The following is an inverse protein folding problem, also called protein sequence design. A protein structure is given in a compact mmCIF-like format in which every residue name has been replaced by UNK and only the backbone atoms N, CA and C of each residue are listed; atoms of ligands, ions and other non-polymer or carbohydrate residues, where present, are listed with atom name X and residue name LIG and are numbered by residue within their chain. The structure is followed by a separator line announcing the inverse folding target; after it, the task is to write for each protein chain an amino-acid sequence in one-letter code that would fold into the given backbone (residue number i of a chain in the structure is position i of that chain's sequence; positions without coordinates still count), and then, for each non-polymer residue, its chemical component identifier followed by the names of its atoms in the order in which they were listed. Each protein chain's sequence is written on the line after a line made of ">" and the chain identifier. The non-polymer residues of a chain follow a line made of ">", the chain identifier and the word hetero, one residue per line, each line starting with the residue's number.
data_IF_911168357710
#
_entry.id   IF_911168357710
#
_cell.length_a   1.000
_cell.length_b   1.000
_cell.length_c   1.000
_cell.angle_alpha   90.00
_cell.angle_beta   90.00
_cell.angle_gamma   90.00
#
_symmetry.space_group_name_H-M   'P 1'
#
loop_
_entity.id
_entity.type
_entity.pdbx_description
1 polymer ?
#
# COMPACT_ATOMS: atom_id res chain seq x y z
N UNK A 1 -14.59 1.60 30.52
CA UNK A 1 -13.94 1.83 29.40
C UNK A 1 -13.00 3.16 29.51
N UNK A 2 -12.50 3.38 29.36
CA UNK A 2 -12.16 4.98 29.34
C UNK A 2 -12.11 5.40 27.62
N UNK A 3 -12.57 5.73 27.39
CA UNK A 3 -12.46 6.55 26.26
C UNK A 3 -11.64 7.46 25.96
N UNK A 4 -11.06 6.72 24.18
CA UNK A 4 -9.61 7.40 24.37
C UNK A 4 -10.00 8.69 23.21
N UNK A 5 -9.02 9.62 24.29
CA UNK A 5 -9.01 10.75 23.73
C UNK A 5 -8.79 11.30 22.36
N UNK A 6 -9.99 11.88 21.92
CA UNK A 6 -10.25 12.15 20.95
C UNK A 6 -9.68 13.63 20.24
N UNK A 7 -8.66 14.14 19.28
CA UNK A 7 -8.44 15.44 19.04
C UNK A 7 -9.02 15.82 17.98
N UNK A 8 -9.77 17.19 17.69
CA UNK A 8 -10.00 17.48 17.26
C UNK A 8 -9.48 17.56 16.21
N UNK A 9 -10.13 17.73 14.55
CA UNK A 9 -9.07 18.03 13.20
C UNK A 9 -8.76 19.41 13.09
N UNK A 10 -9.10 20.52 13.54
CA UNK A 10 -8.36 21.74 13.64
C UNK A 10 -7.05 21.85 14.23
N UNK A 11 -7.16 20.89 15.51
CA UNK A 11 -6.09 20.93 16.07
C UNK A 11 -5.12 20.08 15.96
N UNK A 12 -5.05 18.89 14.93
CA UNK A 12 -4.48 17.83 14.46
C UNK A 12 -3.68 18.40 13.76
N UNK A 13 -4.54 19.14 12.48
CA UNK A 13 -3.68 20.39 11.39
C UNK A 13 -2.98 20.96 11.85
N UNK A 14 -2.99 21.66 12.94
CA UNK A 14 -2.24 22.46 13.76
C UNK A 14 -0.50 21.78 14.08
N UNK A 15 -1.07 20.88 14.98
CA UNK A 15 0.56 19.77 14.97
C UNK A 15 0.59 18.91 14.35
N UNK A 16 0.33 18.86 13.49
CA UNK A 16 0.48 17.44 12.02
C UNK A 16 1.71 16.45 12.35
N UNK A 17 2.79 17.66 12.31
CA UNK A 17 4.17 17.00 12.08
C UNK A 17 4.53 16.80 13.31
N UNK A 18 4.68 17.15 14.73
CA UNK A 18 4.81 16.66 16.07
C UNK A 18 4.09 15.07 16.33
N UNK A 19 2.84 15.50 15.51
CA UNK A 19 1.96 13.94 15.99
C UNK A 19 2.44 12.88 15.02
N UNK A 20 3.35 13.28 13.62
CA UNK A 20 3.94 11.78 13.00
C UNK A 20 4.79 11.52 13.90
N UNK A 21 5.80 12.66 14.18
CA UNK A 21 7.02 12.49 14.80
C UNK A 21 7.20 11.35 16.46
N UNK A 22 5.95 12.43 16.85
CA UNK A 22 5.34 11.57 18.10
C UNK A 22 5.19 9.93 17.61
N UNK A 23 4.08 9.37 16.97
CA UNK A 23 3.86 8.27 16.96
C UNK A 23 5.12 7.19 16.12
N UNK A 24 5.74 8.16 15.26
CA UNK A 24 6.84 7.34 14.94
C UNK A 24 7.92 6.33 16.28
N UNK A 25 8.25 8.04 16.53
CA UNK A 25 9.17 7.51 18.16
C UNK A 25 8.28 6.39 19.13
N UNK A 26 7.39 6.34 19.06
CA UNK A 26 6.59 5.41 19.72
C UNK A 26 5.63 4.47 19.02
N UNK A 27 5.53 3.44 18.91
CA UNK A 27 4.90 2.43 17.98
C UNK A 27 3.84 2.39 18.65
N UNK A 28 3.58 1.95 20.16
CA UNK A 28 2.12 1.77 20.68
C UNK A 28 1.22 2.70 20.77
N UNK A 29 2.15 3.82 20.80
CA UNK A 29 0.79 5.22 20.74
C UNK A 29 0.05 5.20 19.44
N UNK A 30 -1.05 5.39 19.65
CA UNK A 30 -2.11 6.14 18.73
C UNK A 30 -2.95 7.16 19.08
N UNK A 31 -3.14 7.95 17.65
CA UNK A 31 -3.82 9.53 17.92
C UNK A 31 -5.04 9.54 17.53
N UNK A 32 -6.42 9.66 17.73
CA UNK A 32 -7.52 9.52 17.38
C UNK A 32 -7.87 10.65 16.86
N UNK A 33 -8.51 11.02 15.89
CA UNK A 33 -8.82 12.17 15.14
C UNK A 33 -10.17 12.30 15.00
N UNK A 34 -10.96 13.34 15.23
CA UNK A 34 -12.12 12.76 14.63
C UNK A 34 -13.52 14.36 15.42
N UNK A 35 -14.86 14.50 15.15
CA UNK A 35 -15.59 15.77 15.45
C UNK A 35 -16.39 14.85 16.87
N UNK A 36 -16.72 15.73 17.30
CA UNK A 36 -17.55 15.51 18.51
C UNK A 36 -17.51 14.48 19.77
N UNK A 37 -16.48 14.12 19.61
CA UNK A 37 -14.98 13.26 20.70
C UNK A 37 -15.91 11.45 20.11
N UNK A 38 -16.00 11.57 18.84
CA UNK A 38 -16.24 10.21 17.89
C UNK A 38 -14.93 10.35 17.48
N UNK A 39 -13.83 9.27 17.48
CA UNK A 39 -12.93 8.45 16.33
C UNK A 39 -13.31 8.75 15.13
N UNK A 40 -13.01 9.34 14.03
CA UNK A 40 -12.90 8.71 12.62
C UNK A 40 -11.91 8.88 11.62
N UNK A 41 -11.36 8.91 12.33
CA UNK A 41 -9.36 8.20 11.96
C UNK A 41 -8.23 8.39 12.83
N UNK A 42 -7.65 7.21 12.69
CA UNK A 42 -6.40 7.30 13.71
C UNK A 42 -4.90 7.30 12.75
N UNK A 43 -4.13 8.30 13.68
CA UNK A 43 -2.67 8.06 13.45
C UNK A 43 -2.01 7.22 14.20
N UNK A 44 -1.25 6.36 13.53
CA UNK A 44 -0.71 5.60 14.02
C UNK A 44 0.99 5.45 13.20
N UNK A 45 2.05 4.51 14.17
CA UNK A 45 3.23 4.27 13.56
C UNK A 45 3.04 3.06 12.13
N UNK A 46 3.69 2.99 11.71
CA UNK A 46 3.57 1.92 10.36
C UNK A 46 4.07 1.23 10.98
N UNK A 47 5.05 0.73 12.10
CA UNK A 47 5.29 -0.29 12.66
C UNK A 47 4.22 -0.84 13.56
N UNK A 48 3.07 -0.65 13.85
CA UNK A 48 2.28 -0.74 14.70
C UNK A 48 1.49 -1.37 14.16
N UNK A 49 0.95 -2.48 15.56
CA UNK A 49 0.01 -3.45 14.84
C UNK A 49 -1.39 -2.78 14.73
N UNK A 50 -1.56 -2.86 13.15
CA UNK A 50 -3.35 -2.91 12.70
C UNK A 50 -4.03 -4.37 13.46
N UNK A 51 -5.34 -3.62 14.03
CA UNK A 51 -6.06 -4.77 14.23
C UNK A 51 -6.30 -5.81 13.36
N UNK A 52 -6.40 -7.18 12.92
CA UNK A 52 -6.22 -8.08 12.14
C UNK A 52 -7.69 -7.76 11.34
N UNK A 53 -8.88 -7.31 11.99
CA UNK A 53 -10.37 -7.09 10.76
C UNK A 53 -9.93 -5.82 10.06
N UNK A 54 -9.58 -5.12 10.81
CA UNK A 54 -8.91 -3.79 9.72
C UNK A 54 -7.87 -3.55 8.91
N UNK A 55 -7.14 -4.41 9.29
CA UNK A 55 -5.48 -5.14 8.23
C UNK A 55 -6.25 -5.68 7.10
N UNK A 56 -7.14 -6.37 7.10
CA UNK A 56 -8.17 -7.47 6.29
C UNK A 56 -8.93 -6.60 5.68
N UNK A 57 -9.88 -6.21 5.64
CA UNK A 57 -10.10 -4.85 5.03
C UNK A 57 -9.98 -3.94 4.22
N UNK A 58 -8.94 -3.32 4.68
CA UNK A 58 -8.00 -2.32 4.23
C UNK A 58 -7.29 -3.12 2.82
N UNK A 59 -6.75 -4.42 3.26
CA UNK A 59 -6.08 -4.99 2.03
C UNK A 59 -7.05 -5.36 1.07
N UNK A 60 -7.76 -6.12 1.40
CA UNK A 60 -8.98 -7.27 0.59
C UNK A 60 -9.85 -6.01 -0.15
N UNK A 61 -10.13 -4.77 0.13
CA UNK A 61 -10.70 -3.87 -0.67
C UNK A 61 -9.79 -2.64 -1.47
N UNK A 62 -8.30 -2.34 -1.22
CA UNK A 62 -7.37 -1.68 -1.49
C UNK A 62 -6.92 -2.23 -3.38
N UNK A 63 -6.76 -3.05 -3.10
CA UNK A 63 -6.42 -3.98 -4.26
C UNK A 63 -7.23 -3.90 -5.59
N UNK A 64 -8.81 -4.43 -5.00
CA UNK A 64 -9.83 -4.12 -5.46
C UNK A 64 -9.75 -2.90 -6.48
N UNK A 65 -10.01 -2.18 -5.26
CA UNK A 65 -10.50 -0.30 -5.40
C UNK A 65 -9.21 0.04 -6.65
N UNK A 66 -7.74 -0.12 -6.68
CA UNK A 66 -6.78 -0.08 -7.05
C UNK A 66 -6.98 -0.13 -8.58
N UNK A 67 -7.65 -1.62 -8.69
CA UNK A 67 -7.26 -2.19 -9.99
C UNK A 67 -8.90 -1.65 -11.02
N UNK A 68 -9.30 -1.44 -10.18
CA UNK A 68 -11.06 -0.76 -10.76
C UNK A 68 -10.95 1.05 -11.30
N UNK A 69 -10.42 1.33 -10.02
CA UNK A 69 -10.30 2.88 -10.22
C UNK A 69 -8.94 3.81 -10.33
N UNK A 70 -8.08 2.82 -10.90
CA UNK A 70 -6.78 3.60 -11.29
C UNK A 70 -6.70 3.27 -12.78
N UNK A 71 -7.70 3.54 -13.72
CA UNK A 71 -7.35 3.40 -14.91
C UNK A 71 -6.76 4.44 -15.65
N UNK A 72 -6.38 5.86 -15.49
CA UNK A 72 -6.30 6.90 -15.63
C UNK A 72 -5.06 6.79 -15.73
N UNK A 73 -3.76 6.47 -15.45
CA UNK A 73 -2.48 6.28 -15.91
C UNK A 73 -2.17 5.45 -16.64
N UNK A 74 -2.68 4.83 -17.89
CA UNK A 74 -1.85 3.70 -18.09
C UNK A 74 -1.16 4.22 -19.60
N UNK A 75 -0.19 4.30 -20.17
CA UNK A 75 0.17 4.55 -21.94
C UNK A 75 -0.70 3.85 -22.43
N UNK A 76 -0.98 4.93 -24.07
CA UNK A 76 -1.49 4.56 -24.90
C UNK A 76 -1.40 3.38 -25.49
N UNK A 77 0.24 3.05 -25.55
CA UNK A 77 1.02 1.46 -26.48
C UNK A 77 0.99 0.54 -25.16
N UNK A 78 0.03 0.29 -23.84
CA UNK A 78 -0.14 -0.91 -23.50
C UNK A 78 0.86 -1.03 -22.20
N UNK A 79 1.70 0.66 -22.15
CA UNK A 79 2.57 0.46 -20.88
C UNK A 79 1.95 1.10 -19.95
N UNK A 80 2.59 0.12 -18.14
CA UNK A 80 2.08 0.63 -17.66
C UNK A 80 2.20 1.51 -16.60
N UNK A 81 1.69 3.02 -16.73
CA UNK A 81 2.70 4.40 -16.82
C UNK A 81 3.04 4.60 -15.53
N UNK A 82 1.70 4.53 -14.26
CA UNK A 82 1.85 4.79 -13.08
C UNK A 82 0.97 3.85 -12.15
N UNK A 83 1.11 2.44 -11.49
CA UNK A 83 0.45 1.37 -10.45
C UNK A 83 1.38 2.04 -9.26
N UNK A 84 2.45 2.77 -9.63
CA UNK A 84 3.34 2.96 -8.37
C UNK A 84 2.98 3.67 -6.99
N UNK A 85 2.21 4.53 -7.04
CA UNK A 85 2.18 5.64 -6.05
C UNK A 85 0.93 5.08 -5.15
N UNK A 86 -0.40 4.83 -5.11
CA UNK A 86 -0.93 4.05 -4.59
C UNK A 86 -0.96 2.47 -4.12
N UNK A 87 -0.88 1.82 -4.94
CA UNK A 87 -0.08 0.63 -4.79
C UNK A 87 1.27 0.82 -4.20
N UNK A 88 1.95 1.18 -4.48
CA UNK A 88 3.50 1.46 -4.01
C UNK A 88 3.60 1.22 -2.51
N UNK A 89 3.06 2.84 -2.19
CA UNK A 89 2.62 2.77 -0.88
C UNK A 89 2.07 2.15 0.12
N UNK A 90 0.96 1.27 -0.27
CA UNK A 90 0.94 0.10 0.56
C UNK A 90 1.92 -1.46 0.64
N UNK A 91 2.18 -0.99 -0.59
CA UNK A 91 3.05 -2.38 -1.03
C UNK A 91 4.81 -2.21 -0.33
N UNK A 92 4.83 -0.89 -0.12
CA UNK A 92 6.13 -0.72 0.75
C UNK A 92 5.78 -1.08 2.20
N UNK A 93 4.75 -0.15 2.97
CA UNK A 93 4.19 -0.59 3.99
C UNK A 93 4.22 -2.45 4.36
N UNK A 94 3.40 -3.03 3.57
CA UNK A 94 3.47 -4.41 3.62
C UNK A 94 4.74 -5.03 3.56
N UNK A 95 5.69 -4.86 2.70
CA UNK A 95 7.38 -5.28 2.12
C UNK A 95 8.26 -4.88 4.03
N UNK A 96 8.13 -3.71 4.51
CA UNK A 96 8.80 -3.45 5.68
C UNK A 96 8.07 -4.03 7.26
N UNK A 97 6.81 -4.68 6.70
CA UNK A 97 6.20 -5.37 8.35
C UNK A 97 6.16 -6.89 7.78
N UNK A 98 5.77 -7.38 6.89
CA UNK A 98 5.83 -8.92 6.51
C UNK A 98 5.98 -9.23 5.13
N UNK A 99 7.45 -9.46 4.33
CA UNK A 99 7.44 -9.71 3.21
C UNK A 99 7.47 -11.03 2.65
N UNK A 100 6.78 -11.81 3.60
CA UNK A 100 6.08 -12.65 2.79
C UNK A 100 4.30 -12.43 2.44
N UNK A 101 4.17 -11.55 3.25
CA UNK A 101 2.58 -11.27 2.95
C UNK A 101 2.48 -10.25 1.94
N UNK A 102 3.20 -9.31 1.79
CA UNK A 102 3.81 -8.45 0.78
C UNK A 102 3.71 -9.29 -0.53
N UNK A 103 4.21 -10.18 -0.52
CA UNK A 103 4.51 -11.44 -2.30
C UNK A 103 3.18 -12.15 -2.53
N UNK A 104 2.10 -12.15 -1.21
CA UNK A 104 1.42 -12.88 -1.59
C UNK A 104 0.00 -11.63 -1.94
N UNK A 105 0.28 -10.70 -1.99
CA UNK A 105 -0.22 -9.79 -2.32
C UNK A 105 0.09 -9.33 -3.60
N UNK A 106 1.90 -8.73 -4.02
CA UNK A 106 1.78 -9.29 -5.12
C UNK A 106 1.69 -9.85 -6.21
N UNK A 107 0.86 -11.42 -6.04
CA UNK A 107 0.95 -12.28 -6.80
C UNK A 107 -0.88 -11.64 -7.11
N UNK A 108 -1.46 -11.60 -6.17
CA UNK A 108 -2.94 -11.26 -5.83
C UNK A 108 -3.17 -9.99 -6.94
N UNK A 109 -2.54 -8.87 -6.64
CA UNK A 109 -2.94 -7.66 -7.61
C UNK A 109 -2.50 -8.16 -9.43
N UNK A 110 -1.41 -8.62 -9.55
CA UNK A 110 -0.90 -9.35 -11.03
C UNK A 110 -2.27 -10.16 -11.39
N UNK A 111 -2.39 -10.85 -10.90
CA UNK A 111 -3.65 -12.12 -10.95
C UNK A 111 -5.29 -11.07 -11.36
N UNK A 112 -5.39 -9.70 -10.39
CA UNK A 112 -6.35 -8.78 -10.33
C UNK A 112 -6.21 -8.22 -11.64
N UNK A 113 -5.15 -7.59 -11.67
CA UNK A 113 -4.91 -6.70 -13.10
C UNK A 113 -4.97 -7.53 -14.70
N UNK A 114 -4.66 -9.10 -14.32
CA UNK A 114 -4.93 -9.98 -15.58
C UNK A 114 -6.43 -10.27 -15.62
N UNK A 115 -7.24 -10.42 -15.12
CA UNK A 115 -8.54 -11.14 -14.78
C UNK A 115 -9.26 -9.73 -15.39
N UNK A 116 -8.67 -8.37 -15.44
CA UNK A 116 -9.66 -6.89 -15.33
C UNK A 116 -9.77 -6.72 -17.15
N UNK A 117 -10.81 -6.55 -17.45
CA UNK A 117 -11.25 -5.90 -18.89
C UNK A 117 -10.78 -4.63 -19.73
N UNK A 118 -10.38 -4.10 -17.69
CA UNK A 118 -10.69 -2.66 -17.72
C UNK A 118 -9.18 -2.09 -17.64
N UNK A 119 -7.84 -3.43 -17.46
CA UNK A 119 -6.62 -2.76 -16.90
C UNK A 119 -5.71 -3.10 -18.77
N UNK A 120 -4.45 -2.54 -18.74
CA UNK A 120 -3.68 -2.73 -19.83
C UNK A 120 -3.64 -4.29 -19.75
N UNK A 121 -3.56 -5.02 -20.64
CA UNK A 121 -3.04 -6.24 -21.09
C UNK A 121 -1.33 -6.15 -20.58
N UNK A 122 -1.39 -6.15 -19.40
CA UNK A 122 -0.10 -6.74 -18.19
C UNK A 122 0.18 -7.90 -18.87
N UNK A 123 1.45 -8.26 -19.53
CA UNK A 123 1.95 -8.90 -20.44
C UNK A 123 2.66 -10.08 -19.16
N UNK A 124 3.39 -9.79 -18.28
CA UNK A 124 4.45 -9.96 -17.56
C UNK A 124 4.86 -9.27 -15.96
N UNK A 125 5.69 -10.62 -15.79
CA UNK A 125 5.70 -9.83 -14.05
C UNK A 125 6.68 -9.31 -14.17
N UNK A 126 7.54 -8.30 -14.84
CA UNK A 126 8.51 -7.96 -15.14
C UNK A 126 7.92 -6.01 -15.68
N UNK A 127 6.58 -5.95 -16.70
CA UNK A 127 5.85 -4.94 -16.61
C UNK A 127 5.85 -4.69 -15.43
N UNK A 128 4.89 -5.35 -14.57
CA UNK A 128 4.70 -4.73 -12.98
C UNK A 128 5.67 -4.45 -12.21
N UNK A 129 6.95 -5.54 -12.13
CA UNK A 129 8.31 -4.52 -11.37
C UNK A 129 8.61 -3.25 -12.19
N UNK A 130 8.60 -2.93 -13.45
CA UNK A 130 9.02 -1.84 -13.40
C UNK A 130 8.18 -0.49 -13.56
N UNK A 131 6.96 -0.90 -13.41
CA UNK A 131 5.94 0.32 -13.00
C UNK A 131 6.24 0.40 -11.38
N UNK A 132 6.70 -0.85 -10.75
CA UNK A 132 6.96 -0.50 -9.29
C UNK A 132 8.30 0.09 -8.90
N UNK A 133 9.00 0.94 -10.17
CA UNK A 133 9.99 0.92 -9.70
C UNK A 133 9.58 2.77 -9.47
N UNK A 134 8.60 3.37 -10.00
CA UNK A 134 8.01 4.52 -10.05
C UNK A 134 7.14 4.97 -9.05
N UNK A 135 6.94 4.04 -8.02
CA UNK A 135 6.21 4.10 -6.91
C UNK A 135 7.42 5.00 -5.83
N UNK A 136 6.65 6.33 -5.37
CA UNK A 136 7.39 7.36 -4.84
C UNK A 136 7.30 6.78 -3.34
N UNK A 137 7.17 5.63 -2.62
CA UNK A 137 7.80 5.23 -1.07
C UNK A 137 8.55 4.31 -1.29
N UNK A 138 8.90 3.42 -2.58
CA UNK A 138 10.20 2.57 -2.12
C UNK A 138 11.34 3.18 -2.46
N UNK A 139 12.71 2.67 -1.74
CA UNK A 139 13.76 3.08 -1.68
C UNK A 139 14.17 2.08 -3.13
N UNK A 140 15.48 2.46 -3.77
CA UNK A 140 16.24 1.69 -4.98
C UNK A 140 16.75 0.20 -4.28
N UNK A 141 17.29 0.27 -2.86
CA UNK A 141 17.43 -0.76 -1.88
C UNK A 141 16.61 -2.06 -2.07
N UNK A 142 15.21 -1.52 -1.37
CA UNK A 142 14.23 -2.14 -1.47
C UNK A 142 13.25 -2.66 -2.78
N UNK A 143 12.95 -1.57 -3.82
CA UNK A 143 13.11 -1.92 -4.59
C UNK A 143 13.79 -3.36 -5.96
N UNK A 144 14.93 -3.16 -5.44
CA UNK A 144 16.00 -4.30 -5.98
C UNK A 144 15.89 -5.73 -5.13
N UNK A 145 15.82 -5.82 -3.79
CA UNK A 145 15.48 -6.76 -2.97
C UNK A 145 13.95 -7.33 -3.42
N UNK A 146 13.10 -6.10 -3.39
CA UNK A 146 11.10 -7.09 -3.48
C UNK A 146 11.78 -7.85 -5.20
N UNK A 147 12.17 -6.89 -6.20
CA UNK A 147 12.60 -7.51 -7.85
C UNK A 147 13.31 -9.08 -7.92
N UNK A 148 14.07 -8.90 -6.84
CA UNK A 148 14.79 -10.20 -6.79
C UNK A 148 13.98 -11.31 -6.15
N UNK A 149 13.46 -10.86 -5.22
CA UNK A 149 12.38 -11.81 -4.38
C UNK A 149 11.39 -12.39 -5.55
N UNK A 150 10.53 -11.38 -6.39
CA UNK A 150 9.47 -11.73 -6.80
C UNK A 150 9.93 -12.60 -8.19
N UNK A 151 11.17 -12.46 -8.56
CA UNK A 151 11.75 -13.51 -9.62
C UNK A 151 11.80 -15.19 -9.19
N UNK A 152 12.56 -14.87 -8.52
CA UNK A 152 12.40 -16.05 -7.28
C UNK A 152 11.28 -17.14 -7.52
N UNK A 153 10.23 -16.23 -6.57
CA UNK A 153 9.02 -16.76 -6.13
C UNK A 153 7.88 -16.43 -7.38
N UNK A 154 7.87 -15.99 -8.14
CA UNK A 154 6.57 -15.58 -8.84
C UNK A 154 6.86 -15.63 -10.16
N UNK A 155 8.27 -15.90 -10.51
CA UNK A 155 8.53 -16.29 -12.73
C UNK A 155 7.79 -17.35 -12.73
N UNK A 156 8.06 -18.53 -12.59
CA UNK A 156 7.16 -19.61 -12.65
C UNK A 156 5.61 -19.73 -12.76
N UNK A 157 5.00 -18.95 -12.16
CA UNK A 157 3.23 -18.36 -12.15
C UNK A 157 3.16 -17.00 -13.16
N UNK A 158 3.92 -16.72 -13.38
CA UNK A 158 3.96 -15.77 -14.44
C UNK A 158 5.41 -15.13 -15.67
N UNK A 159 4.78 -16.37 -16.53
CA UNK A 159 6.27 -16.43 -17.20
C UNK A 159 6.02 -14.83 -18.62
N UNK A 160 7.31 -14.83 -19.06
CA UNK A 160 7.61 -13.97 -20.15
C UNK A 160 6.37 -14.35 -21.50
N UNK A 161 5.93 -14.58 -21.80
CA UNK A 161 5.75 -14.70 -23.31
C UNK A 161 6.68 -14.22 -24.47
#
# INVERSE_FOLDING_TARGET
>A
MTFPNVMPVSEFRAEATKMIKHVAANPARRVYVGANRRPEAVLMSVSADIPPGVRQALLDTCFSYLVEHSPYSWASDGGLLHVGDDFGGIFAWLWRCDQTEAMDHLERFIRLLRASERAPRVQTLEDVLVAMQFAVDLTDEEYLAIRARARTELADRFPVE
#
